data_IF_500822995845
#
_entry.id   IF_500822995845
#
_cell.length_a   1.000
_cell.length_b   1.000
_cell.length_c   1.000
_cell.angle_alpha   90.00
_cell.angle_beta   90.00
_cell.angle_gamma   90.00
#
_symmetry.space_group_name_H-M   'P 1'
#
loop_
_entity.id
_entity.type
_entity.pdbx_description
1 polymer ?
#
# COMPACT_ATOMS: atom_id res chain seq x y z
N UNK A 1 -20.00 0.21 0.39
CA UNK A 1 -19.51 -0.11 0.96
C UNK A 1 -18.58 -0.33 0.75
N UNK A 2 -17.78 -0.58 0.69
CA UNK A 2 -16.82 -0.50 0.45
C UNK A 2 -15.68 -0.38 0.20
N UNK A 3 -15.79 0.97 1.11
CA UNK A 3 -14.52 1.97 0.88
C UNK A 3 -13.78 1.74 2.36
N UNK A 4 -14.06 0.56 2.84
CA UNK A 4 -13.31 0.30 4.63
C UNK A 4 -12.46 -0.45 3.41
N UNK A 5 -12.14 -1.32 2.68
CA UNK A 5 -10.89 -1.26 1.94
C UNK A 5 -9.96 -0.10 0.75
N UNK A 6 -10.10 0.75 1.48
CA UNK A 6 -8.97 2.00 1.33
C UNK A 6 -8.39 2.33 2.42
N UNK A 7 -7.17 2.66 2.38
CA UNK A 7 -6.25 3.23 3.83
C UNK A 7 -5.39 4.09 3.42
N UNK A 8 -4.97 5.13 3.91
CA UNK A 8 -3.94 6.10 3.23
C UNK A 8 -2.81 5.39 4.75
N UNK A 9 -1.37 5.82 4.25
CA UNK A 9 -0.12 5.33 4.49
C UNK A 9 0.92 6.57 4.52
N UNK A 10 2.00 6.54 4.70
CA UNK A 10 2.82 6.96 4.60
C UNK A 10 4.17 5.59 4.66
N UNK A 11 5.07 6.09 3.56
CA UNK A 11 6.31 4.95 3.17
C UNK A 11 7.57 6.21 3.25
N UNK A 12 8.07 6.03 4.30
CA UNK A 12 9.60 6.77 4.37
C UNK A 12 11.03 6.77 4.08
N UNK A 13 10.72 5.82 4.07
CA UNK A 13 12.05 4.82 3.27
C UNK A 13 12.24 3.63 2.64
N UNK A 14 13.14 3.05 2.33
CA UNK A 14 13.37 1.97 1.32
C UNK A 14 12.65 0.77 1.89
N UNK A 15 13.29 0.59 3.04
CA UNK A 15 13.17 -0.42 4.17
C UNK A 15 11.13 -0.78 4.11
N UNK A 16 10.50 0.56 4.22
CA UNK A 16 9.17 0.68 4.53
C UNK A 16 8.43 0.02 3.24
N UNK A 17 9.34 0.70 1.85
CA UNK A 17 8.08 0.12 0.70
C UNK A 17 8.79 -1.15 0.60
N UNK A 18 9.91 -1.86 0.71
CA UNK A 18 10.11 -3.18 1.10
C UNK A 18 8.93 -4.31 1.74
N UNK A 19 9.28 -3.46 3.19
CA UNK A 19 8.08 -4.61 4.12
C UNK A 19 6.85 -4.01 3.54
N UNK A 20 6.30 -3.58 2.89
CA UNK A 20 4.67 -3.05 2.64
C UNK A 20 4.43 -3.58 0.89
N UNK A 21 5.98 -4.12 0.14
CA UNK A 21 5.38 -5.12 -1.16
C UNK A 21 5.42 -6.13 -0.66
N UNK A 22 6.53 -6.82 0.36
CA UNK A 22 6.63 -8.34 0.86
C UNK A 22 4.85 -8.65 1.56
N UNK A 23 4.19 -7.69 2.53
CA UNK A 23 3.03 -7.96 2.59
C UNK A 23 2.03 -7.97 1.59
N UNK A 24 1.83 -7.40 0.73
CA UNK A 24 0.95 -7.25 -0.61
C UNK A 24 1.07 -8.52 -1.08
N UNK A 25 2.50 -9.11 -1.48
CA UNK A 25 2.37 -10.04 -1.80
C UNK A 25 2.03 -11.66 -1.36
N UNK A 26 1.91 -11.18 -0.29
CA UNK A 26 0.85 -12.35 0.65
C UNK A 26 -0.50 -12.22 0.43
N UNK A 27 -0.75 -11.69 -0.28
CA UNK A 27 -2.48 -12.09 -0.52
C UNK A 27 -2.83 -12.24 -2.04
N UNK A 28 -3.71 -12.94 -2.18
CA UNK A 28 -3.82 -13.57 -3.67
C UNK A 28 -4.97 -12.78 -4.11
N UNK A 29 -5.20 -11.33 -4.08
CA UNK A 29 -6.02 -10.39 -4.63
C UNK A 29 -4.96 -9.03 -4.93
N UNK A 30 -5.87 -8.56 -6.11
CA UNK A 30 -5.08 -7.28 -6.14
C UNK A 30 -5.03 -5.82 -5.07
N UNK A 31 -4.23 -5.76 -5.07
CA UNK A 31 -3.96 -4.27 -4.41
C UNK A 31 -2.76 -3.23 -4.68
N UNK A 32 -3.95 -1.83 -5.09
CA UNK A 32 -3.20 -0.82 -5.60
C UNK A 32 -2.92 0.33 -4.93
N UNK A 33 -2.11 0.91 -5.09
CA UNK A 33 -1.26 2.49 -4.18
C UNK A 33 -1.51 3.32 -5.21
N UNK A 34 -1.81 4.66 -4.47
CA UNK A 34 -2.16 5.29 -5.71
C UNK A 34 -1.44 7.20 -5.17
N UNK A 35 -0.93 7.57 -6.05
CA UNK A 35 -0.55 9.41 -5.05
C UNK A 35 -1.05 10.20 -6.21
N UNK A 36 -2.30 10.79 -5.74
CA UNK A 36 -2.60 11.59 -7.13
C UNK A 36 -3.56 11.23 -8.28
N UNK A 37 -3.03 11.44 -9.18
CA UNK A 37 -3.84 10.27 -10.31
C UNK A 37 -2.81 9.35 -10.96
N UNK A 38 -1.93 9.16 -10.22
CA UNK A 38 -0.94 7.77 -10.47
C UNK A 38 -1.10 6.80 -9.98
N UNK A 39 -1.64 5.41 -10.37
CA UNK A 39 -1.87 4.51 -9.60
C UNK A 39 -1.03 3.25 -10.05
N UNK A 40 -0.58 2.84 -9.09
CA UNK A 40 1.12 1.22 -9.17
C UNK A 40 0.04 -0.13 -8.88
N UNK A 41 0.36 -0.69 -9.10
CA UNK A 41 0.32 -2.28 -8.41
C UNK A 41 1.26 -2.28 -6.67
N UNK A 42 0.65 -2.42 -6.04
CA UNK A 42 0.94 -2.26 -4.52
C UNK A 42 2.24 -3.44 -4.33
N UNK A 43 2.31 -4.49 -5.71
CA UNK A 43 2.88 -5.89 -5.80
C UNK A 43 4.39 -5.45 -6.52
N UNK A 44 4.39 -3.99 -6.94
CA UNK A 44 5.68 -3.84 -7.56
C UNK A 44 6.10 -2.72 -7.32
N UNK A 45 7.66 -3.21 -6.48
CA UNK A 45 8.94 -2.14 -5.98
C UNK A 45 9.10 -1.51 -6.63
N UNK A 46 9.05 -1.49 -7.98
CA UNK A 46 10.01 -0.10 -8.80
C UNK A 46 8.93 0.80 -9.61
N UNK A 47 7.56 0.22 -8.94
CA UNK A 47 6.50 1.06 -9.16
C UNK A 47 5.99 2.18 -8.14
N UNK A 48 6.11 1.80 -7.05
CA UNK A 48 5.90 2.30 -5.79
C UNK A 48 6.86 3.50 -5.29
N UNK A 49 8.32 3.25 -5.94
CA UNK A 49 9.68 3.78 -5.62
C UNK A 49 9.30 5.25 -6.70
N UNK A 50 9.03 4.29 -8.00
CA UNK A 50 8.69 5.73 -8.74
C UNK A 50 7.75 6.65 -8.62
N UNK A 51 6.52 6.42 -7.26
CA UNK A 51 6.14 7.33 -6.96
C UNK A 51 6.55 8.61 -6.15
N UNK A 52 7.77 8.17 -5.61
CA UNK A 52 8.11 8.50 -4.38
C UNK A 52 8.20 8.05 -2.93
N UNK A 53 9.26 8.91 -2.07
CA UNK A 53 8.90 8.39 -0.24
C UNK A 53 8.41 9.47 0.32
N UNK A 54 8.01 9.13 1.20
CA UNK A 54 7.72 10.70 2.31
C UNK A 54 6.15 11.40 1.71
N UNK A 55 5.68 10.54 1.28
CA UNK A 55 4.31 11.05 0.67
C UNK A 55 3.33 10.24 1.08
N UNK A 56 2.00 10.75 0.95
CA UNK A 56 0.49 10.09 1.56
C UNK A 56 0.04 9.51 0.21
N UNK A 57 -0.07 8.28 0.89
CA UNK A 57 -0.50 6.91 -0.58
C UNK A 57 -1.56 6.79 0.18
N UNK A 58 -2.76 6.64 -0.92
CA UNK A 58 -3.88 5.61 -1.46
C UNK A 58 -4.09 4.66 -1.07
N UNK A 59 -4.43 3.10 -0.26
CA UNK A 59 -3.71 1.93 -0.42
C UNK A 59 -5.26 1.64 -1.37
N UNK A 60 -5.67 0.92 -2.14
CA UNK A 60 -7.12 0.14 -2.58
C UNK A 60 -7.32 -1.35 -2.39
N UNK A 61 -6.93 -2.43 -1.37
CA UNK A 61 -7.45 -3.93 -1.34
C UNK A 61 -8.85 -4.23 -2.36
N UNK A 62 -8.43 -4.89 -3.35
CA UNK A 62 -9.80 -5.71 -4.13
C UNK A 62 -9.96 -6.71 -3.44
N UNK A 63 -9.76 -7.31 -2.07
CA UNK A 63 -10.11 -8.59 -1.21
C UNK A 63 -9.84 -7.86 0.00
N UNK A 64 -9.98 -8.67 0.96
CA UNK A 64 -10.01 -8.90 2.33
C UNK A 64 -8.99 -9.25 3.27
N UNK A 65 -7.95 -9.22 3.94
CA UNK A 65 -7.14 -9.70 4.37
C UNK A 65 -6.54 -9.17 5.75
N UNK A 66 -6.78 -9.58 7.29
CA UNK A 66 -7.03 -8.98 8.78
C UNK A 66 -5.21 -8.65 8.58
N UNK A 67 -4.41 -9.85 8.16
CA UNK A 67 -2.88 -10.09 8.66
C UNK A 67 -1.94 -8.91 7.33
N UNK A 68 -2.68 -8.75 6.54
CA UNK A 68 -2.27 -7.43 5.53
C UNK A 68 -2.48 -6.08 6.15
N UNK A 69 -3.64 -6.13 6.59
CA UNK A 69 -4.26 -4.51 7.03
C UNK A 69 -3.24 -4.55 8.68
N UNK A 70 -2.90 -4.87 9.36
CA UNK A 70 -2.56 -5.38 10.55
C UNK A 70 -0.94 -5.05 10.18
N UNK A 71 -0.69 -6.04 9.48
CA UNK A 71 1.24 -5.57 8.52
C UNK A 71 1.38 -4.26 8.52
N UNK A 72 0.63 -3.51 7.71
CA UNK A 72 1.17 -2.22 7.24
C UNK A 72 0.33 -0.85 8.16
N UNK A 73 -0.10 -1.42 9.07
CA UNK A 73 -1.01 -0.30 10.11
C UNK A 73 0.32 0.38 10.40
N UNK A 74 1.13 0.10 11.02
CA UNK A 74 2.96 0.98 10.97
C UNK A 74 3.04 2.19 10.16
N UNK A 75 2.48 1.81 9.26
CA UNK A 75 2.64 3.33 8.05
C UNK A 75 1.48 4.01 8.12
N UNK A 76 0.13 3.46 8.62
CA UNK A 76 -1.14 4.35 8.45
C UNK A 76 -1.04 6.03 8.84
N UNK A 77 -1.78 6.88 8.16
CA UNK A 77 -1.68 7.99 8.72
C UNK A 77 -3.50 8.53 8.86
N UNK A 78 -3.60 9.65 9.86
CA UNK A 78 -4.86 9.92 10.06
C UNK A 78 -5.35 10.65 8.96
#
# INVERSE_FOLDING_TARGET
MNNMNKMKIRLNATADVQEFVRAAEKCDFDIDIQYDSTIVDAKSILGIFSLGLAKIFTVNCHGENVEFVDAIQKFAVA
#
